data_IF_636774611929
#
_entry.id   IF_636774611929
#
_cell.length_a   1.000
_cell.length_b   1.000
_cell.length_c   1.000
_cell.angle_alpha   90.00
_cell.angle_beta   90.00
_cell.angle_gamma   90.00
#
_symmetry.space_group_name_H-M   'P 1'
#
loop_
_entity.id
_entity.type
_entity.pdbx_description
1 polymer ?
#
# COMPACT_ATOMS: atom_id res chain seq x y z
N UNK A 1 -3.67 -5.03 -25.07
CA UNK A 1 -3.47 -5.00 -23.49
C UNK A 1 -2.11 -4.13 -23.45
N UNK A 2 -2.73 -2.74 -23.16
CA UNK A 2 -1.65 -1.69 -22.62
C UNK A 2 -0.70 -1.76 -21.78
N UNK A 3 0.38 -1.72 -22.31
CA UNK A 3 1.71 -1.74 -20.77
C UNK A 3 1.71 -0.63 -20.63
N UNK A 4 0.85 -0.72 -18.75
CA UNK A 4 0.93 0.25 -18.09
C UNK A 4 2.33 0.88 -17.63
N UNK A 5 2.55 2.05 -18.25
CA UNK A 5 3.94 2.59 -17.96
C UNK A 5 3.95 2.73 -16.26
N UNK A 6 5.47 2.98 -15.81
CA UNK A 6 5.87 3.14 -14.65
C UNK A 6 4.64 4.19 -13.98
N UNK A 7 4.40 3.79 -12.67
CA UNK A 7 3.57 4.72 -11.77
C UNK A 7 4.06 6.58 -12.12
N UNK A 8 3.52 7.06 -12.79
CA UNK A 8 3.65 8.55 -13.69
C UNK A 8 3.58 9.38 -12.30
N UNK A 9 4.65 9.43 -11.40
CA UNK A 9 4.66 10.40 -10.06
C UNK A 9 4.27 11.91 -10.21
N UNK A 10 4.67 12.23 -11.95
CA UNK A 10 3.83 13.92 -12.23
C UNK A 10 2.60 13.67 -12.26
N UNK A 11 1.88 12.98 -12.23
CA UNK A 11 -0.01 13.18 -12.57
C UNK A 11 0.14 13.27 -11.00
N UNK A 12 0.39 13.25 -9.76
CA UNK A 12 0.09 13.29 -8.55
C UNK A 12 0.30 14.62 -7.68
N UNK A 13 0.01 15.77 -7.88
CA UNK A 13 0.28 17.01 -7.39
C UNK A 13 0.56 17.58 -6.17
N UNK A 14 0.43 16.65 -5.26
CA UNK A 14 0.45 16.52 -3.69
C UNK A 14 2.25 15.78 -3.12
N UNK A 15 2.47 15.27 -4.19
CA UNK A 15 3.97 14.43 -4.00
C UNK A 15 4.96 15.68 -4.20
N UNK A 16 5.07 16.41 -5.26
CA UNK A 16 6.22 17.29 -5.94
C UNK A 16 6.76 18.31 -4.77
N UNK A 17 5.98 18.99 -3.73
CA UNK A 17 6.57 19.64 -2.56
C UNK A 17 7.50 18.97 -1.99
N UNK A 18 6.50 17.54 -1.27
CA UNK A 18 7.24 17.24 -0.27
C UNK A 18 8.43 15.95 -0.74
N UNK A 19 8.26 15.72 -2.39
CA UNK A 19 9.17 14.65 -2.62
C UNK A 19 10.67 16.01 -2.40
N UNK A 20 10.43 17.59 -3.48
CA UNK A 20 11.86 18.24 -3.36
C UNK A 20 12.40 18.48 -1.62
N UNK A 21 11.35 18.75 -0.89
CA UNK A 21 11.45 19.01 0.65
C UNK A 21 12.58 17.95 1.18
N UNK A 22 11.99 16.72 0.86
CA UNK A 22 12.56 15.81 1.23
C UNK A 22 14.09 15.43 0.39
N UNK A 23 14.38 15.96 -1.02
CA UNK A 23 15.61 15.58 -1.45
C UNK A 23 16.32 16.32 -1.33
N UNK A 24 16.08 17.85 -0.79
CA UNK A 24 16.99 19.25 -0.48
C UNK A 24 17.11 19.49 1.12
N UNK A 25 16.50 18.94 2.11
CA UNK A 25 16.43 19.47 3.01
C UNK A 25 16.82 18.64 3.86
N UNK A 26 16.65 17.12 3.53
CA UNK A 26 16.91 15.97 4.84
C UNK A 26 19.04 15.24 4.05
N UNK A 27 19.92 14.94 5.08
CA UNK A 27 21.09 14.74 4.88
C UNK A 27 21.60 13.39 4.83
N UNK A 28 20.36 12.85 5.64
CA UNK A 28 20.69 11.51 6.29
C UNK A 28 21.11 10.25 4.74
N UNK A 29 21.42 9.24 4.94
CA UNK A 29 21.58 8.69 3.81
C UNK A 29 20.87 7.40 3.75
N UNK A 30 19.99 7.43 4.48
CA UNK A 30 19.17 6.63 4.93
C UNK A 30 17.76 7.09 5.68
N UNK A 31 16.56 6.92 4.61
CA UNK A 31 15.53 7.41 4.63
C UNK A 31 14.47 6.25 4.97
N UNK A 32 13.52 6.68 5.74
CA UNK A 32 12.02 6.00 6.31
C UNK A 32 11.24 6.62 5.99
N UNK A 33 10.44 6.29 4.58
CA UNK A 33 9.05 7.17 4.23
C UNK A 33 8.16 6.39 4.76
N UNK A 34 7.03 6.72 5.81
CA UNK A 34 5.91 5.67 6.48
C UNK A 34 4.86 6.60 5.61
N UNK A 35 3.94 6.05 5.42
CA UNK A 35 2.43 6.36 4.86
C UNK A 35 2.08 5.21 4.14
N UNK A 36 0.68 5.78 3.87
CA UNK A 36 -0.54 4.44 2.97
C UNK A 36 -0.07 4.65 1.42
N UNK A 37 -0.04 3.42 1.06
CA UNK A 37 0.33 3.32 -0.45
C UNK A 37 -0.71 3.90 -1.79
N UNK A 38 -1.82 3.43 -1.16
CA UNK A 38 -3.22 4.24 -1.59
C UNK A 38 -2.81 5.85 -1.44
N UNK A 39 -2.28 6.51 -1.01
CA UNK A 39 -2.18 7.93 -0.79
C UNK A 39 -0.79 7.98 -1.45
N UNK A 40 0.20 7.48 -2.30
CA UNK A 40 1.11 7.73 -3.46
C UNK A 40 2.47 8.17 -2.33
N UNK A 41 2.84 7.08 -1.37
CA UNK A 41 4.05 7.02 -0.55
C UNK A 41 5.33 6.63 -1.43
N UNK A 42 5.02 5.34 -2.46
CA UNK A 42 5.69 4.92 -2.89
C UNK A 42 6.05 5.66 -4.43
N UNK A 43 5.51 6.84 -4.93
CA UNK A 43 5.52 7.57 -6.02
C UNK A 43 6.53 8.94 -5.68
N UNK A 44 6.00 9.13 -3.80
CA UNK A 44 6.90 9.96 -3.35
C UNK A 44 8.04 9.77 -3.60
N UNK A 45 8.60 7.97 -3.01
CA UNK A 45 9.89 7.87 -3.10
C UNK A 45 10.94 7.49 -4.65
N UNK A 46 9.96 7.49 -5.48
CA UNK A 46 10.31 7.41 -6.36
C UNK A 46 10.84 9.04 -6.81
N UNK A 47 10.07 9.65 -7.11
CA UNK A 47 10.31 11.04 -6.85
C UNK A 47 11.50 11.89 -6.35
N UNK A 48 11.57 11.23 -4.81
CA UNK A 48 12.63 11.84 -4.31
C UNK A 48 14.11 10.99 -4.88
N UNK A 49 13.83 9.55 -5.76
CA UNK A 49 15.13 8.78 -6.24
C UNK A 49 15.50 9.70 -7.62
N UNK A 50 14.62 9.89 -8.19
CA UNK A 50 14.59 10.97 -9.60
C UNK A 50 15.46 12.04 -9.20
N UNK A 51 15.01 12.65 -7.72
CA UNK A 51 15.50 14.21 -8.06
C UNK A 51 16.96 13.85 -7.53
N UNK A 52 17.00 12.81 -6.82
CA UNK A 52 18.69 12.56 -6.25
C UNK A 52 19.64 12.27 -7.32
N UNK A 53 19.22 11.91 -8.54
CA UNK A 53 19.83 11.19 -9.55
C UNK A 53 19.81 12.25 -10.69
N UNK A 54 18.62 13.56 -10.66
CA UNK A 54 18.32 14.39 -12.48
C UNK A 54 19.87 14.94 -12.24
N UNK A 55 20.35 15.02 -13.49
CA UNK A 55 21.17 15.76 -13.75
C UNK A 55 21.08 17.06 -13.76
N UNK A 56 20.11 17.72 -14.04
CA UNK A 56 19.91 18.90 -13.53
C UNK A 56 19.76 19.63 -11.97
N UNK A 57 20.62 20.84 -11.17
CA UNK A 57 20.27 21.09 -10.26
C UNK A 57 18.97 21.92 -9.73
N UNK A 58 18.91 21.83 -8.52
CA UNK A 58 18.04 23.05 -8.09
C UNK A 58 16.75 22.75 -8.19
N UNK A 59 15.62 23.54 -8.16
CA UNK A 59 14.18 23.89 -8.51
C UNK A 59 13.84 23.03 -9.10
N UNK A 60 14.00 22.92 -10.85
CA UNK A 60 13.30 21.90 -11.30
C UNK A 60 13.78 20.75 -11.57
N UNK A 61 14.72 19.83 -11.00
CA UNK A 61 14.79 18.53 -10.33
C UNK A 61 13.78 17.54 -9.69
N UNK A 62 13.39 16.79 -10.32
CA UNK A 62 13.96 16.31 -11.97
C UNK A 62 13.08 16.28 -12.98
N UNK A 63 14.56 16.68 -14.00
CA UNK A 63 13.74 17.69 -15.37
C UNK A 63 12.83 16.91 -15.95
N UNK A 64 12.57 15.92 -16.31
CA UNK A 64 11.90 14.71 -16.92
C UNK A 64 12.85 14.98 -18.44
N UNK A 65 13.69 15.12 -18.66
CA UNK A 65 14.02 15.73 -20.03
C UNK A 65 15.85 15.31 -20.54
N UNK A 66 16.70 15.03 -18.83
CA UNK A 66 17.96 14.25 -19.34
C UNK A 66 18.33 13.02 -19.08
N UNK A 67 19.03 12.61 -19.48
CA UNK A 67 19.94 10.81 -19.54
C UNK A 67 19.46 9.92 -18.60
N UNK A 68 19.38 10.57 -17.26
CA UNK A 68 19.35 10.49 -16.08
C UNK A 68 17.68 10.07 -15.70
N UNK A 69 16.92 11.32 -16.41
CA UNK A 69 15.40 11.14 -16.04
C UNK A 69 15.04 10.39 -17.18
N UNK A 70 15.61 9.60 -18.41
CA UNK A 70 14.72 9.07 -19.33
C UNK A 70 15.32 7.46 -18.72
N UNK A 71 16.37 7.23 -18.45
CA UNK A 71 16.86 5.75 -17.71
C UNK A 71 15.69 5.44 -16.65
N UNK A 72 15.54 6.63 -15.63
CA UNK A 72 14.67 6.03 -14.60
C UNK A 72 13.36 5.79 -14.84
N UNK A 73 12.72 6.16 -16.41
CA UNK A 73 11.20 6.09 -16.72
C UNK A 73 11.19 4.66 -17.12
N UNK A 74 12.41 4.44 -17.85
CA UNK A 74 12.49 2.81 -18.46
C UNK A 74 12.67 1.88 -17.33
N UNK A 75 13.10 2.70 -16.00
CA UNK A 75 13.46 1.41 -14.88
C UNK A 75 14.78 0.85 -15.43
N UNK A 76 15.69 1.60 -16.14
CA UNK A 76 17.37 1.02 -16.57
C UNK A 76 17.93 2.02 -16.08
N UNK A 77 18.52 2.98 -15.14
CA UNK A 77 19.34 4.04 -14.31
C UNK A 77 20.00 2.71 -13.62
N UNK A 78 21.68 3.08 -14.03
CA UNK A 78 22.29 2.00 -13.41
C UNK A 78 22.74 1.87 -11.81
N UNK A 79 22.64 3.73 -11.91
CA UNK A 79 22.41 3.64 -9.88
C UNK A 79 21.03 4.11 -9.23
N UNK A 80 20.27 3.01 -9.59
CA UNK A 80 19.10 2.97 -9.80
C UNK A 80 18.21 1.89 -9.15
N UNK A 81 18.39 1.03 -8.13
CA UNK A 81 17.53 -0.16 -8.19
C UNK A 81 16.69 -0.25 -6.98
N UNK A 82 15.24 -0.82 -7.14
CA UNK A 82 14.28 -1.09 -6.48
C UNK A 82 14.13 -3.00 -6.09
N UNK A 83 13.71 -2.87 -4.68
CA UNK A 83 13.51 -4.44 -4.56
C UNK A 83 11.54 -4.29 -3.70
N UNK A 84 11.68 -5.00 -4.79
CA UNK A 84 9.63 -5.28 -4.39
C UNK A 84 9.72 -6.68 -4.28
N UNK A 85 8.40 -6.78 -3.57
CA UNK A 85 8.05 -8.61 -3.73
C UNK A 85 7.27 -9.11 -4.86
N UNK A 86 7.69 -10.06 -5.65
CA UNK A 86 7.12 -10.15 -6.82
C UNK A 86 5.71 -9.79 -7.13
N UNK A 87 4.78 -9.95 -6.15
CA UNK A 87 3.25 -9.70 -6.13
C UNK A 87 3.02 -8.35 -6.08
N UNK A 88 3.96 -7.62 -5.89
CA UNK A 88 4.07 -5.62 -5.55
C UNK A 88 4.27 -5.77 -7.25
N UNK A 89 5.68 -6.32 -7.46
CA UNK A 89 6.12 -6.53 -8.43
C UNK A 89 4.95 -5.93 -10.24
N UNK A 90 4.16 -7.31 -9.68
CA UNK A 90 3.42 -7.17 -10.30
C UNK A 90 1.81 -6.61 -10.92
N UNK A 91 1.57 -6.71 -9.34
CA UNK A 91 0.16 -5.28 -9.01
C UNK A 91 0.88 -4.00 -9.97
N UNK A 92 1.93 -3.57 -9.52
CA UNK A 92 2.31 -2.15 -10.37
C UNK A 92 2.68 -2.26 -11.23
N UNK A 93 2.80 -3.11 -12.13
CA UNK A 93 3.59 -3.42 -14.05
C UNK A 93 4.53 -3.03 -14.00
N UNK A 94 5.79 -3.67 -12.70
CA UNK A 94 7.43 -2.90 -12.64
C UNK A 94 7.95 -3.97 -12.82
N UNK A 95 8.67 -3.65 -13.74
CA UNK A 95 10.01 -5.03 -13.99
C UNK A 95 11.31 -4.60 -13.79
N UNK A 96 11.50 -4.92 -12.59
CA UNK A 96 13.06 -4.32 -12.33
C UNK A 96 14.44 -5.26 -12.99
N UNK A 97 14.60 -4.04 -13.82
CA UNK A 97 15.94 -4.60 -14.99
C UNK A 97 16.95 -5.12 -14.25
N UNK A 98 17.23 -6.74 -14.53
CA UNK A 98 18.29 -7.10 -13.85
C UNK A 98 17.80 -8.29 -13.17
N UNK A 99 16.52 -9.21 -12.76
CA UNK A 99 16.01 -10.03 -12.60
C UNK A 99 16.12 -11.04 -14.01
N UNK A 100 16.83 -11.45 -14.38
CA UNK A 100 16.69 -12.52 -15.64
C UNK A 100 15.63 -13.59 -15.09
N UNK A 101 14.40 -13.22 -16.09
CA UNK A 101 13.62 -14.33 -16.55
C UNK A 101 14.27 -15.56 -16.54
N UNK A 102 14.41 -15.94 -15.54
CA UNK A 102 14.72 -17.92 -15.43
C UNK A 102 13.81 -18.59 -16.76
N UNK A 103 14.15 -18.34 -17.72
CA UNK A 103 13.51 -18.81 -19.25
C UNK A 103 12.70 -19.74 -19.08
N UNK A 104 11.81 -19.54 -19.11
CA UNK A 104 10.47 -20.65 -19.14
C UNK A 104 11.41 -21.97 -20.46
N UNK A 105 12.08 -22.47 -20.04
CA UNK A 105 12.15 -23.69 -20.62
C UNK A 105 11.39 -24.62 -20.50
N UNK A 106 10.91 -25.19 -21.68
CA UNK A 106 9.77 -26.13 -21.67
C UNK A 106 9.74 -27.41 -21.13
N UNK A 107 9.24 -27.37 -19.94
CA UNK A 107 9.47 -28.41 -19.26
C UNK A 107 7.83 -29.05 -18.38
N UNK A 108 7.13 -29.59 -19.29
CA UNK A 108 5.99 -29.62 -18.38
C UNK A 108 5.76 -30.34 -17.09
N UNK A 109 5.06 -29.39 -16.47
CA UNK A 109 4.63 -30.29 -14.86
C UNK A 109 4.89 -29.55 -13.43
N UNK A 110 5.75 -28.19 -13.79
CA UNK A 110 5.86 -27.64 -12.42
C UNK A 110 4.31 -26.43 -12.02
N UNK A 111 3.72 -27.12 -11.68
CA UNK A 111 2.84 -26.16 -11.09
C UNK A 111 3.35 -24.48 -10.55
N UNK A 112 2.63 -23.48 -11.12
CA UNK A 112 3.08 -21.74 -10.82
C UNK A 112 3.05 -21.33 -10.07
N UNK A 113 4.40 -21.75 -9.00
CA UNK A 113 4.76 -21.28 -8.15
C UNK A 113 3.98 -19.80 -7.96
N UNK A 114 3.44 -19.59 -6.75
CA UNK A 114 2.40 -18.06 -6.37
C UNK A 114 3.59 -17.36 -5.90
N UNK A 115 3.69 -16.15 -6.85
CA UNK A 115 4.22 -15.01 -6.69
C UNK A 115 4.57 -14.71 -4.67
N UNK A 116 5.73 -13.96 -5.02
CA UNK A 116 6.11 -14.04 -3.07
C UNK A 116 5.78 -12.92 -2.32
N UNK A 117 5.00 -13.02 -1.68
CA UNK A 117 4.79 -11.21 -0.92
C UNK A 117 5.78 -10.79 -0.22
N UNK A 118 6.97 -11.56 -0.09
CA UNK A 118 8.39 -11.03 0.97
C UNK A 118 9.49 -10.50 -0.17
N UNK A 119 10.14 -9.77 0.10
CA UNK A 119 11.46 -9.38 -0.41
C UNK A 119 12.65 -10.40 -0.02
N UNK A 120 13.03 -11.26 -0.59
CA UNK A 120 14.07 -12.30 -0.63
C UNK A 120 15.08 -11.93 -0.26
N UNK A 121 15.74 -12.41 0.42
CA UNK A 121 17.23 -12.09 1.70
C UNK A 121 17.77 -12.48 0.16
N UNK A 122 17.68 -13.14 -0.61
CA UNK A 122 19.33 -13.12 -2.27
C UNK A 122 19.25 -11.54 -2.67
N UNK A 123 17.94 -11.25 -3.16
CA UNK A 123 17.50 -9.95 -3.54
C UNK A 123 18.12 -8.57 -2.75
N UNK A 124 18.44 -8.63 -1.11
CA UNK A 124 18.92 -8.01 -0.94
C UNK A 124 20.10 -8.04 -0.42
N UNK A 125 20.80 -9.19 -0.39
CA UNK A 125 22.25 -9.35 -0.46
C UNK A 125 22.74 -9.07 -2.10
N UNK A 126 22.51 -9.06 -3.09
CA UNK A 126 22.92 -8.31 -4.13
C UNK A 126 22.69 -7.15 -4.44
N UNK A 127 21.73 -6.74 -3.87
CA UNK A 127 21.41 -4.94 -3.49
C UNK A 127 22.89 -4.51 -2.57
N UNK A 128 22.64 -4.84 -1.63
CA UNK A 128 24.18 -4.55 -0.83
C UNK A 128 25.26 -4.36 -1.60
N UNK A 129 25.31 -5.93 -2.47
CA UNK A 129 27.21 -5.99 -2.96
C UNK A 129 26.88 -5.27 -4.37
N UNK A 130 25.75 -4.77 -4.89
CA UNK A 130 26.11 -3.62 -6.12
C UNK A 130 26.11 -2.16 -5.15
N UNK A 131 25.62 -1.62 -4.08
CA UNK A 131 25.95 -0.08 -3.33
C UNK A 131 27.57 -0.53 -3.47
N UNK A 132 28.19 -1.69 -3.30
CA UNK A 132 29.81 -1.55 -2.93
C UNK A 132 30.49 -1.17 -4.19
N UNK A 133 29.92 -0.97 -5.58
CA UNK A 133 30.60 -0.38 -6.48
C UNK A 133 30.38 0.76 -7.13
N UNK A 134 31.12 2.09 -7.44
CA UNK A 134 31.02 3.30 -7.78
C UNK A 134 29.80 3.61 -8.25
N UNK A 135 29.67 4.63 -8.07
CA UNK A 135 28.63 5.33 -9.27
C UNK A 135 29.25 5.16 -10.53
N UNK A 136 27.92 4.89 -11.22
CA UNK A 136 28.64 5.14 -12.51
C UNK A 136 28.07 6.86 -13.29
N UNK A 137 27.51 7.14 -12.73
CA UNK A 137 27.15 8.77 -13.29
C UNK A 137 27.23 9.67 -12.40
N UNK A 138 28.50 9.47 -11.51
CA UNK A 138 29.50 10.33 -10.95
C UNK A 138 28.26 11.16 -9.48
N UNK A 139 26.53 10.81 -9.71
CA UNK A 139 25.71 11.21 -8.87
C UNK A 139 25.43 10.26 -7.59
N UNK A 140 24.33 10.44 -7.03
CA UNK A 140 23.96 9.70 -6.30
C UNK A 140 23.65 7.97 -6.53
N UNK A 141 23.96 7.00 -5.42
CA UNK A 141 23.47 5.38 -5.55
C UNK A 141 22.60 5.17 -5.01
N UNK A 142 20.98 5.16 -5.78
CA UNK A 142 20.05 4.92 -4.56
C UNK A 142 19.31 3.75 -4.82
N UNK A 143 18.83 3.18 -3.61
CA UNK A 143 18.57 1.68 -3.57
C UNK A 143 17.33 1.61 -2.72
N UNK A 144 16.17 1.73 -3.18
CA UNK A 144 14.67 1.76 -3.02
C UNK A 144 14.39 0.44 -2.64
N UNK A 145 13.63 0.51 -1.32
CA UNK A 145 12.86 -1.16 -1.10
C UNK A 145 11.30 -1.10 -0.33
N UNK A 146 10.49 -1.25 -1.16
CA UNK A 146 9.23 -1.13 -0.97
C UNK A 146 8.08 -2.46 -1.07
N UNK A 147 7.14 -2.84 -0.43
CA UNK A 147 7.04 -2.36 1.31
C UNK A 147 7.98 -2.73 1.83
N UNK A 148 9.30 -2.14 2.62
CA UNK A 148 10.19 -2.32 3.57
C UNK A 148 9.79 -3.27 4.51
N UNK A 149 8.35 -3.06 5.22
CA UNK A 149 7.79 -4.48 6.20
C UNK A 149 7.40 -5.51 5.34
N UNK A 150 7.54 -6.02 4.39
CA UNK A 150 7.96 -7.33 3.50
C UNK A 150 9.19 -7.85 3.26
N UNK A 151 10.46 -7.17 4.36
CA UNK A 151 11.33 -7.99 4.35
C UNK A 151 11.45 -9.10 5.49
N UNK A 152 11.73 -10.14 5.54
CA UNK A 152 11.99 -10.89 6.94
C UNK A 152 12.98 -10.32 7.89
N UNK A 153 13.02 -11.50 9.02
CA UNK A 153 13.96 -11.13 10.01
C UNK A 153 15.71 -11.17 9.27
N UNK A 154 15.70 -12.27 8.46
CA UNK A 154 17.06 -12.40 7.98
C UNK A 154 17.41 -11.52 6.49
N UNK A 155 16.62 -10.71 6.10
CA UNK A 155 16.62 -10.12 5.17
C UNK A 155 17.17 -8.69 5.46
N UNK A 156 16.02 -8.08 6.76
CA UNK A 156 16.22 -7.36 7.62
C UNK A 156 17.66 -7.04 8.27
N UNK A 157 17.87 -7.89 8.93
CA UNK A 157 19.48 -7.83 9.42
C UNK A 157 20.79 -8.33 8.49
N UNK A 158 20.34 -8.65 7.61
CA UNK A 158 21.49 -8.21 6.50
C UNK A 158 21.60 -6.91 5.75
N UNK A 159 20.94 -6.20 5.52
CA UNK A 159 20.90 -4.53 5.38
C UNK A 159 21.51 -3.69 6.49
N UNK A 160 21.38 -4.04 8.12
CA UNK A 160 22.02 -3.17 9.00
C UNK A 160 23.58 -2.56 9.01
N UNK A 161 24.36 -3.62 8.29
CA UNK A 161 25.44 -3.21 8.26
C UNK A 161 25.72 -2.05 7.20
N UNK A 162 24.55 -2.19 6.03
CA UNK A 162 25.20 -0.88 5.07
C UNK A 162 24.37 0.52 5.64
N UNK A 163 23.24 0.43 6.39
CA UNK A 163 22.49 1.13 6.93
C UNK A 163 23.62 2.01 7.72
N UNK A 164 24.14 1.03 8.78
CA UNK A 164 25.67 1.59 10.07
C UNK A 164 26.33 2.37 8.97
N UNK A 165 27.30 1.71 8.13
CA UNK A 165 28.14 2.35 7.26
C UNK A 165 28.04 2.31 5.87
N UNK A 166 27.17 2.91 5.30
CA UNK A 166 27.00 3.18 3.81
C UNK A 166 28.23 3.61 2.90
N UNK A 167 28.50 2.84 1.56
CA UNK A 167 29.38 3.40 0.74
C UNK A 167 29.03 5.19 0.64
N UNK A 168 30.17 5.29 0.05
CA UNK A 168 30.20 7.37 -0.43
C UNK A 168 29.31 7.19 -1.39
N UNK A 169 28.27 8.12 -1.27
CA UNK A 169 27.22 8.46 -2.43
C UNK A 169 26.13 7.82 -2.34
N UNK A 170 26.04 6.86 -1.20
CA UNK A 170 24.85 6.05 -1.72
C UNK A 170 23.60 6.51 -0.15
N UNK A 171 22.55 6.27 -1.13
CA UNK A 171 21.23 7.06 -0.17
C UNK A 171 20.41 5.51 -0.16
N UNK A 172 19.45 5.52 0.81
CA UNK A 172 18.74 3.99 1.19
C UNK A 172 17.64 5.23 1.48
N UNK A 173 16.24 4.41 0.53
CA UNK A 173 14.89 4.66 0.65
C UNK A 173 13.99 3.56 1.00
N UNK A 174 13.80 3.57 2.51
CA UNK A 174 12.83 2.45 2.55
C UNK A 174 11.33 2.86 2.79
N UNK A 175 10.60 2.06 2.27
CA UNK A 175 8.92 2.95 2.46
C UNK A 175 7.65 1.98 2.82
N UNK A 176 7.62 2.11 4.39
CA UNK A 176 6.46 1.29 4.70
C UNK A 176 4.84 2.10 5.07
N UNK A 177 3.97 1.16 5.67
CA UNK A 177 2.77 1.21 5.55
C UNK A 177 3.11 1.25 7.11
N UNK A 178 3.47 0.62 8.13
CA UNK A 178 3.25 0.30 9.29
C UNK A 178 5.06 0.59 9.81
N UNK A 179 5.59 1.39 10.48
CA UNK A 179 7.12 1.49 10.55
C UNK A 179 7.39 0.64 11.71
N UNK A 180 6.30 0.54 12.39
CA UNK A 180 6.16 -0.89 13.93
C UNK A 180 6.69 -2.20 13.45
N UNK A 181 6.01 -2.66 12.19
CA UNK A 181 6.35 -3.74 11.74
C UNK A 181 8.03 -3.75 11.40
N UNK A 182 8.66 -3.20 11.46
CA UNK A 182 10.28 -3.22 10.52
C UNK A 182 11.06 -3.42 12.02
N UNK A 183 12.05 -3.84 12.47
CA UNK A 183 13.01 -4.27 13.44
C UNK A 183 13.53 -2.75 14.02
N UNK A 184 13.15 -2.64 15.43
CA UNK A 184 13.78 -1.34 15.93
C UNK A 184 15.28 -1.09 15.76
N UNK A 185 16.19 -1.81 15.40
CA UNK A 185 17.25 -1.87 14.94
C UNK A 185 17.22 -0.92 13.64
N UNK A 186 16.27 -1.39 12.59
CA UNK A 186 16.53 -0.96 11.36
C UNK A 186 15.52 1.02 10.96
N UNK A 187 15.06 1.17 12.55
CA UNK A 187 14.11 2.39 12.98
C UNK A 187 14.92 2.96 12.94
N UNK A 188 16.33 2.69 14.40
CA UNK A 188 16.72 3.44 14.69
C UNK A 188 17.67 4.04 13.59
N UNK A 189 18.13 3.54 12.67
CA UNK A 189 19.32 4.23 12.03
C UNK A 189 18.81 4.83 10.49
N UNK A 190 17.62 4.97 10.80
CA UNK A 190 17.06 5.06 9.15
C UNK A 190 16.22 6.78 10.39
N UNK A 191 16.20 7.89 9.24
CA UNK A 191 15.48 9.16 9.42
C UNK A 191 14.13 9.17 8.85
N UNK A 192 12.88 8.89 10.16
CA UNK A 192 11.62 8.59 9.76
C UNK A 192 11.31 10.00 9.20
N UNK A 193 10.33 10.23 8.38
CA UNK A 193 9.77 10.84 7.49
C UNK A 193 8.00 10.14 7.44
N UNK A 194 7.26 11.13 7.63
CA UNK A 194 5.72 10.91 7.79
C UNK A 194 5.42 11.44 6.60
N UNK A 195 4.64 10.63 5.67
CA UNK A 195 3.86 11.33 4.70
C UNK A 195 2.47 11.27 4.46
N UNK A 196 1.50 12.40 5.12
CA UNK A 196 0.11 12.48 5.88
C UNK A 196 -0.48 12.47 4.39
N UNK A 197 -0.27 12.20 3.29
CA UNK A 197 -0.78 11.97 1.81
C UNK A 197 -1.48 13.83 1.37
N UNK A 198 -2.43 13.46 0.12
CA UNK A 198 -3.25 14.59 0.15
C UNK A 198 -4.08 15.04 1.34
N UNK A 199 -4.47 16.34 1.31
CA UNK A 199 -5.99 16.67 1.67
C UNK A 199 -7.25 16.27 0.77
N UNK A 200 -8.50 15.69 1.88
CA UNK A 200 -9.61 15.50 1.19
C UNK A 200 -10.19 16.00 -0.30
N UNK A 201 -9.76 17.31 -0.20
CA UNK A 201 -10.35 18.14 -1.32
C UNK A 201 -9.18 18.36 -2.59
N UNK A 202 -7.64 17.77 -1.88
CA UNK A 202 -6.91 17.33 -3.84
C UNK A 202 -7.33 16.01 -4.04
N UNK A 203 -7.46 15.33 -2.46
CA UNK A 203 -7.97 13.98 -3.12
C UNK A 203 -9.05 14.06 -4.17
N UNK A 204 -10.27 14.25 -3.67
CA UNK A 204 -11.45 14.53 -4.71
C UNK A 204 -11.53 15.20 -5.67
N UNK A 205 -10.66 16.50 -5.95
CA UNK A 205 -10.40 17.22 -7.12
C UNK A 205 -9.60 16.36 -7.95
N UNK A 206 -8.66 15.71 -7.57
CA UNK A 206 -7.56 14.73 -8.28
C UNK A 206 -8.30 13.44 -9.19
N UNK A 207 -9.43 12.60 -7.95
CA UNK A 207 -10.09 11.63 -8.52
C UNK A 207 -11.29 12.34 -9.75
N UNK A 208 -11.99 13.55 -9.70
CA UNK A 208 -12.68 13.72 -10.45
C UNK A 208 -12.30 14.22 -11.57
N UNK A 209 -11.41 15.19 -11.85
CA UNK A 209 -9.85 15.67 -12.80
C UNK A 209 -9.88 13.79 -13.51
N UNK A 210 -9.99 12.44 -12.94
CA UNK A 210 -9.32 11.65 -13.50
C UNK A 210 -10.85 11.59 -14.16
N UNK A 211 -12.11 11.63 -14.44
CA UNK A 211 -13.22 11.34 -14.82
C UNK A 211 -14.13 10.13 -13.86
N UNK A 212 -13.56 10.00 -12.87
CA UNK A 212 -13.75 8.61 -11.80
C UNK A 212 -15.35 9.36 -11.30
N UNK A 213 -16.93 8.64 -11.78
CA UNK A 213 -18.02 8.61 -11.31
C UNK A 213 -18.13 7.97 -9.97
N UNK A 214 -18.88 9.02 -9.09
CA UNK A 214 -18.97 8.43 -7.89
C UNK A 214 -18.20 9.20 -6.99
N UNK A 215 -16.77 10.42 -7.10
CA UNK A 215 -15.80 10.30 -6.35
C UNK A 215 -15.76 10.47 -4.84
N UNK A 216 -16.54 11.34 -4.05
CA UNK A 216 -16.67 11.08 -3.12
C UNK A 216 -17.22 9.18 -2.31
N UNK A 217 -17.61 8.58 -3.05
CA UNK A 217 -18.32 7.76 -2.30
C UNK A 217 -17.02 6.41 -2.89
N UNK A 218 -16.38 6.42 -3.76
CA UNK A 218 -15.48 6.01 -4.39
C UNK A 218 -13.78 6.01 -3.11
N UNK A 219 -13.98 7.51 -3.01
CA UNK A 219 -13.01 7.96 -1.57
C UNK A 219 -13.22 7.72 -0.59
N UNK A 220 -14.26 7.77 -0.14
CA UNK A 220 -14.56 7.41 1.17
C UNK A 220 -14.48 5.64 1.58
N UNK A 221 -15.22 4.89 0.27
CA UNK A 221 -14.73 3.27 0.21
C UNK A 221 -12.96 3.03 0.50
N UNK A 222 -12.58 4.22 -0.20
CA UNK A 222 -11.21 4.02 -0.63
C UNK A 222 -10.57 4.19 1.00
N UNK A 223 -11.16 5.11 1.96
CA UNK A 223 -10.87 5.13 3.22
C UNK A 223 -10.11 7.00 3.35
N UNK A 224 -9.88 7.24 2.04
CA UNK A 224 -9.57 8.94 1.55
C UNK A 224 -8.10 8.63 0.89
N UNK A 225 -7.48 6.84 0.09
CA UNK A 225 -6.33 7.41 -0.13
C UNK A 225 -6.90 7.12 -1.93
N UNK A 226 -7.07 8.19 -2.51
CA UNK A 226 -6.82 8.43 -4.50
C UNK A 226 -6.10 7.28 -4.76
N UNK A 227 -5.35 6.70 -5.15
CA UNK A 227 -5.45 6.02 -5.48
C UNK A 227 -5.69 4.19 -5.60
N UNK A 228 -5.97 4.11 -4.57
CA UNK A 228 -7.04 3.01 -3.69
C UNK A 228 -8.21 3.20 -3.97
N UNK A 229 -8.60 4.32 -4.55
CA UNK A 229 -9.62 4.65 -4.88
C UNK A 229 -10.05 4.63 -6.59
N UNK A 230 -9.00 4.74 -6.96
CA UNK A 230 -8.43 4.65 -8.40
C UNK A 230 -8.83 3.03 -8.92
N UNK A 231 -8.01 2.55 -7.98
CA UNK A 231 -8.12 1.02 -8.32
C UNK A 231 -9.71 0.31 -7.80
N UNK A 232 -10.07 0.87 -7.40
CA UNK A 232 -11.36 0.31 -7.25
C UNK A 232 -12.26 0.64 -8.16
N UNK A 233 -12.24 1.54 -8.70
CA UNK A 233 -13.03 2.33 -10.06
C UNK A 233 -12.62 1.37 -11.32
N UNK A 234 -11.13 1.13 -11.55
CA UNK A 234 -10.51 0.02 -12.13
C UNK A 234 -11.74 -0.97 -12.25
N UNK A 235 -11.79 -1.82 -11.12
CA UNK A 235 -12.44 -2.98 -10.59
C UNK A 235 -13.58 -3.31 -10.95
N UNK A 236 -14.24 -2.02 -11.03
CA UNK A 236 -15.96 -1.96 -11.83
C UNK A 236 -17.01 -1.55 -10.14
N UNK A 237 -16.08 -0.45 -9.66
CA UNK A 237 -16.89 -0.45 -7.95
C UNK A 237 -18.10 -0.17 -8.28
N UNK A 238 -18.87 -0.28 -7.95
CA UNK A 238 -20.62 0.22 -7.37
C UNK A 238 -20.70 0.60 -6.30
N UNK A 239 -21.09 1.41 -6.80
CA UNK A 239 -21.33 2.76 -5.69
C UNK A 239 -22.41 2.88 -4.81
N UNK A 240 -23.85 2.34 -6.17
CA UNK A 240 -24.96 2.00 -5.41
C UNK A 240 -25.14 0.55 -4.35
N UNK A 241 -24.71 -0.74 -4.77
CA UNK A 241 -25.01 -1.50 -3.74
C UNK A 241 -23.47 -0.94 -2.93
N UNK A 242 -22.67 -0.37 -2.55
CA UNK A 242 -21.80 0.05 -1.52
C UNK A 242 -22.44 0.83 -0.77
N UNK A 243 -23.23 1.60 -0.93
CA UNK A 243 -24.20 2.43 -0.19
C UNK A 243 -25.35 1.41 0.95
N UNK A 244 -25.51 0.96 -0.08
CA UNK A 244 -26.41 -0.19 -0.11
C UNK A 244 -26.65 -1.26 1.28
N UNK A 245 -24.66 -1.34 1.36
CA UNK A 245 -24.36 -2.38 1.76
C UNK A 245 -24.33 -2.73 3.17
N UNK A 246 -24.64 -1.93 4.23
CA UNK A 246 -24.30 -1.61 5.76
C UNK A 246 -25.95 -2.24 6.38
N UNK A 247 -26.91 -1.85 5.46
CA UNK A 247 -28.35 -2.70 6.28
C UNK A 247 -28.43 -3.67 5.50
N UNK A 248 -27.91 -4.00 4.25
CA UNK A 248 -27.62 -5.47 4.01
C UNK A 248 -27.38 -6.52 4.92
N UNK A 249 -25.96 -5.92 5.27
CA UNK A 249 -25.63 -7.38 6.07
C UNK A 249 -26.18 -6.76 7.76
N UNK A 250 -26.59 -6.33 8.20
CA UNK A 250 -27.51 -5.60 9.47
C UNK A 250 -28.69 -6.99 9.36
N UNK A 251 -29.57 -6.92 7.88
CA UNK A 251 -30.24 -7.25 7.88
C UNK A 251 -30.17 -8.94 7.11
N UNK A 252 -28.92 -9.35 7.30
CA UNK A 252 -28.85 -10.91 6.78
C UNK A 252 -28.99 -11.05 5.50
N UNK A 253 -28.89 -10.52 4.30
CA UNK A 253 -29.40 -10.29 3.22
C UNK A 253 -28.42 -10.06 2.23
N UNK A 254 -26.78 -9.90 2.81
CA UNK A 254 -25.87 -9.98 1.77
C UNK A 254 -25.37 -10.84 1.46
N UNK A 255 -25.24 -11.56 0.41
CA UNK A 255 -23.89 -12.48 -0.05
C UNK A 255 -22.63 -11.65 -0.78
N UNK A 256 -21.33 -12.31 -0.51
CA UNK A 256 -20.50 -11.75 -0.93
C UNK A 256 -20.54 -12.13 -2.32
N UNK A 257 -19.81 -11.51 -3.41
CA UNK A 257 -19.65 -11.25 -4.51
C UNK A 257 -19.03 -12.42 -4.87
N UNK A 258 -19.25 -13.61 -5.61
CA UNK A 258 -18.49 -14.79 -6.21
C UNK A 258 -16.98 -14.51 -6.40
N UNK A 259 -15.80 -15.51 -5.55
CA UNK A 259 -14.68 -14.97 -5.80
C UNK A 259 -14.12 -14.42 -4.55
N UNK A 260 -15.30 -13.49 -3.60
CA UNK A 260 -14.74 -12.92 -2.99
C UNK A 260 -13.53 -13.64 -2.19
N UNK A 261 -12.43 -12.95 -1.59
CA UNK A 261 -11.07 -13.77 -0.60
C UNK A 261 -12.07 -13.43 0.73
N UNK A 262 -11.86 -14.08 1.47
CA UNK A 262 -11.74 -13.91 3.28
C UNK A 262 -11.27 -12.46 3.51
N UNK A 263 -9.66 -11.84 3.35
CA UNK A 263 -9.25 -10.85 3.41
C UNK A 263 -9.94 -10.08 3.02
N UNK A 264 -10.33 -9.58 1.85
CA UNK A 264 -11.40 -8.94 1.54
C UNK A 264 -12.65 -8.59 1.94
N UNK A 265 -13.44 -9.68 2.39
CA UNK A 265 -14.57 -9.58 2.92
C UNK A 265 -14.76 -9.27 4.40
N UNK A 266 -13.53 -9.50 5.42
CA UNK A 266 -12.98 -8.99 6.73
C UNK A 266 -12.45 -7.43 6.69
N UNK A 267 -11.88 -7.10 5.83
CA UNK A 267 -11.68 -5.42 5.66
C UNK A 267 -12.98 -4.84 5.07
N UNK A 268 -14.02 -5.21 4.28
CA UNK A 268 -15.02 -4.76 4.28
C UNK A 268 -16.21 -4.12 5.20
N UNK A 269 -15.52 -5.53 6.15
CA UNK A 269 -16.44 -5.81 7.33
C UNK A 269 -16.02 -5.06 8.55
N UNK A 270 -14.78 -4.50 8.70
CA UNK A 270 -13.63 -3.74 9.53
C UNK A 270 -14.29 -2.69 9.19
N UNK A 271 -14.22 -2.53 8.34
CA UNK A 271 -15.03 -0.61 7.86
C UNK A 271 -16.54 -0.68 8.25
N UNK A 272 -17.50 -1.55 7.98
CA UNK A 272 -18.63 -1.27 8.36
C UNK A 272 -18.55 -1.36 10.04
N UNK A 273 -17.88 -1.93 10.44
CA UNK A 273 -17.78 -2.05 11.99
C UNK A 273 -17.06 -0.65 12.89
N UNK A 274 -15.97 -0.09 12.06
CA UNK A 274 -15.24 1.45 12.02
C UNK A 274 -16.46 2.57 12.56
N UNK A 275 -16.88 2.24 11.33
CA UNK A 275 -18.11 3.69 10.84
C UNK A 275 -19.47 3.20 11.86
N UNK A 276 -20.11 2.08 12.21
CA UNK A 276 -20.81 1.80 13.30
C UNK A 276 -20.38 2.12 14.69
N UNK A 277 -19.25 2.33 15.14
CA UNK A 277 -18.75 2.34 16.10
C UNK A 277 -18.83 4.58 16.78
N UNK A 278 -18.15 4.22 15.49
CA UNK A 278 -18.20 5.95 15.11
C UNK A 278 -19.43 6.39 15.26
N UNK A 279 -21.05 6.16 14.65
CA UNK A 279 -21.85 6.85 15.29
C UNK A 279 -22.31 6.08 16.43
N UNK A 280 -21.99 5.44 17.26
CA UNK A 280 -22.44 5.18 18.76
C UNK A 280 -21.60 5.79 19.29
N UNK A 281 -20.48 6.60 19.36
CA UNK A 281 -19.50 7.48 19.34
C UNK A 281 -20.01 8.91 19.33
N UNK A 282 -21.11 9.38 18.51
CA UNK A 282 -21.58 10.22 18.07
C UNK A 282 -20.18 11.28 16.91
N UNK A 283 -20.12 10.49 16.63
CA UNK A 283 -18.62 10.56 15.56
C UNK A 283 -18.72 11.01 14.11
N UNK A 284 -18.14 11.54 12.82
CA UNK A 284 -18.92 11.21 11.55
C UNK A 284 -18.15 9.42 11.06
N UNK A 285 -18.79 8.83 10.53
CA UNK A 285 -18.49 7.81 9.56
C UNK A 285 -17.31 7.93 8.23
N UNK A 286 -16.15 7.33 8.35
CA UNK A 286 -15.66 7.46 7.15
C UNK A 286 -15.88 7.17 5.91
N UNK A 287 -16.42 5.65 6.06
CA UNK A 287 -16.19 4.84 5.05
C UNK A 287 -17.29 4.51 4.18
N UNK A 288 -18.83 4.89 5.03
CA UNK A 288 -20.37 4.89 4.26
C UNK A 288 -20.95 6.17 4.43
N UNK A 289 -21.62 6.49 4.03
CA UNK A 289 -22.61 7.68 3.94
C UNK A 289 -23.38 7.50 5.77
N UNK A 290 -23.53 8.18 6.02
CA UNK A 290 -24.29 7.96 7.51
C UNK A 290 -25.40 7.75 7.44
N UNK A 291 -26.00 8.28 6.63
CA UNK A 291 -27.35 7.79 5.80
C UNK A 291 -28.06 6.20 5.54
N UNK A 292 -26.62 5.50 4.98
CA UNK A 292 -26.72 4.38 4.76
C UNK A 292 -26.48 2.81 5.70
N UNK A 293 -25.79 3.91 6.81
CA UNK A 293 -25.34 3.24 8.15
C UNK A 293 -27.08 2.52 8.95
N UNK A 294 -26.69 1.37 9.51
CA UNK A 294 -27.92 0.38 9.97
C UNK A 294 -28.12 1.75 11.17
N UNK A 295 -28.88 1.27 12.21
CA UNK A 295 -29.42 1.99 13.42
C UNK A 295 -28.07 1.89 14.65
N UNK A 296 -27.89 2.79 15.29
CA UNK A 296 -26.74 2.48 16.58
C UNK A 296 -26.84 1.10 17.36
N UNK A 297 -25.87 -0.02 17.57
CA UNK A 297 -26.11 -1.09 18.16
C UNK A 297 -25.35 -0.71 19.30
N UNK A 298 -25.51 -1.59 20.19
CA UNK A 298 -24.94 -1.95 21.64
C UNK A 298 -23.22 -1.63 21.48
N UNK A 299 -22.81 -0.72 21.76
CA UNK A 299 -21.43 -0.47 21.98
C UNK A 299 -20.24 -1.52 22.31
N UNK A 300 -20.78 -2.34 23.26
CA UNK A 300 -19.62 -4.13 23.76
C UNK A 300 -20.37 -4.51 23.19
N UNK A 301 -21.17 -4.80 21.76
CA UNK A 301 -21.19 -5.82 20.56
C UNK A 301 -20.45 -5.44 19.35
N UNK A 302 -20.47 -3.78 19.76
CA UNK A 302 -19.56 -3.51 18.61
C UNK A 302 -17.91 -3.65 18.67
N UNK A 303 -17.67 -3.47 19.96
CA UNK A 303 -15.94 -4.12 20.63
C UNK A 303 -15.63 -5.25 20.67
N UNK A 304 -16.86 -5.78 20.90
CA UNK A 304 -16.42 -7.99 20.36
C UNK A 304 -16.39 -8.23 18.74
N UNK A 305 -17.23 -7.45 18.49
CA UNK A 305 -17.22 -7.86 16.75
C UNK A 305 -15.68 -7.13 16.38
N UNK A 306 -15.32 -5.90 16.68
CA UNK A 306 -13.92 -5.47 16.61
C UNK A 306 -12.70 -6.53 16.58
N UNK A 307 -12.64 -7.01 17.73
CA UNK A 307 -11.83 -7.52 18.37
C UNK A 307 -11.83 -9.12 17.39
N UNK A 308 -13.12 -9.70 17.21
CA UNK A 308 -13.29 -10.91 16.59
C UNK A 308 -12.69 -10.38 14.89
N UNK A 309 -12.60 -9.46 14.39
CA UNK A 309 -12.31 -9.20 12.78
C UNK A 309 -11.05 -8.80 13.25
N UNK A 310 -10.31 -8.46 14.14
CA UNK A 310 -8.73 -7.97 14.67
C UNK A 310 -7.95 -9.53 15.12
N UNK A 311 -8.69 -10.62 15.52
CA UNK A 311 -7.81 -11.69 15.56
C UNK A 311 -7.63 -12.43 14.48
N UNK A 312 -8.82 -12.05 13.76
CA UNK A 312 -9.02 -13.17 11.64
C UNK A 312 -7.67 -12.37 11.36
N UNK A 313 -7.56 -11.18 11.08
CA UNK A 313 -6.17 -10.29 10.48
C UNK A 313 -5.18 -10.69 10.84
N UNK A 314 -4.99 -11.81 12.05
CA UNK A 314 -3.21 -12.17 12.74
C UNK A 314 -3.35 -13.86 11.93
N UNK A 315 -4.37 -14.14 11.37
CA UNK A 315 -4.59 -14.98 10.38
C UNK A 315 -4.52 -15.67 9.20
N UNK A 316 -4.44 -14.12 8.35
CA UNK A 316 -4.97 -14.15 6.90
C UNK A 316 -3.89 -15.42 5.95
N UNK A 317 -2.95 -15.51 6.59
CA UNK A 317 -2.11 -16.48 5.44
C UNK A 317 -2.36 -18.18 5.89
N UNK A 318 -3.20 -18.14 6.92
CA UNK A 318 -3.93 -19.61 7.38
C UNK A 318 -4.76 -20.53 6.19
N UNK A 319 -4.62 -21.45 6.12
CA UNK A 319 -5.33 -22.26 5.01
C UNK A 319 -6.50 -22.89 5.64
N UNK A 320 -7.24 -21.64 5.88
CA UNK A 320 -8.84 -21.90 6.67
C UNK A 320 -10.04 -22.40 5.29
N UNK A 321 -11.12 -23.16 5.81
CA UNK A 321 -12.27 -23.41 5.14
C UNK A 321 -13.08 -21.79 4.58
N UNK A 322 -12.82 -21.55 3.30
CA UNK A 322 -12.60 -20.36 2.99
C UNK A 322 -14.50 -20.13 3.59
N UNK A 323 -15.20 -21.21 2.83
CA UNK A 323 -16.81 -20.75 2.67
C UNK A 323 -17.33 -20.30 4.46
N UNK A 324 -16.57 -21.58 5.43
CA UNK A 324 -16.88 -21.68 6.26
C UNK A 324 -16.40 -20.59 7.29
N UNK A 325 -15.53 -20.02 7.44
CA UNK A 325 -15.39 -18.38 7.75
C UNK A 325 -15.89 -17.45 7.10
N UNK A 326 -16.47 -17.27 5.91
CA UNK A 326 -17.37 -16.17 5.91
C UNK A 326 -18.63 -16.39 6.15
N UNK A 327 -18.92 -17.21 6.68
CA UNK A 327 -20.32 -18.07 7.04
C UNK A 327 -20.34 -17.15 8.51
N UNK A 328 -19.24 -17.47 9.17
CA UNK A 328 -19.33 -17.05 10.54
C UNK A 328 -19.41 -15.59 10.43
N UNK A 329 -18.40 -14.68 9.87
CA UNK A 329 -18.15 -13.55 9.72
C UNK A 329 -19.24 -12.82 9.48
N UNK A 330 -19.92 -13.25 8.66
CA UNK A 330 -21.34 -12.67 7.92
C UNK A 330 -22.72 -13.32 9.14
N UNK A 331 -22.33 -14.50 10.14
CA UNK A 331 -23.09 -14.05 11.41
C UNK A 331 -23.02 -13.89 12.31
N UNK A 332 -21.75 -13.25 12.69
CA UNK A 332 -21.23 -12.78 13.34
C UNK A 332 -21.94 -11.30 13.39
N UNK A 333 -21.41 -10.68 12.10
CA UNK A 333 -22.25 -9.04 11.57
C UNK A 333 -23.30 -8.97 11.74
N UNK A 334 -24.16 -9.93 11.36
CA UNK A 334 -25.23 -9.59 11.49
C UNK A 334 -26.32 -9.98 13.12
N UNK A 335 -25.57 -10.03 14.45
CA UNK A 335 -25.52 -10.30 15.20
C UNK A 335 -25.60 -9.54 15.65
N UNK A 336 -24.70 -8.49 15.54
CA UNK A 336 -24.14 -7.27 16.36
C UNK A 336 -25.60 -5.91 16.40
N UNK A 337 -26.53 -6.65 15.07
CA UNK A 337 -27.72 -5.39 15.28
C UNK A 337 -28.98 -6.84 15.12
N UNK A 338 -28.62 -7.81 15.68
CA UNK A 338 -30.27 -8.55 16.02
C UNK A 338 -30.47 -8.12 17.57
N UNK A 339 -31.96 -8.14 17.50
CA UNK A 339 -32.62 -7.88 18.96
C UNK A 339 -32.69 -8.94 19.91
N UNK A 340 -32.22 -8.83 21.69
CA UNK A 340 -32.30 -9.43 21.75
C UNK A 340 -33.61 -10.34 22.16
N UNK A 341 -32.93 -11.84 22.00
CA UNK A 341 -34.39 -12.90 21.75
C UNK A 341 -35.29 -12.64 23.20
N UNK A 342 -36.54 -11.74 23.31
CA UNK A 342 -36.91 -11.41 24.73
C UNK A 342 -37.39 -13.20 25.47
N UNK A 343 -36.25 -13.05 26.45
CA UNK A 343 -36.67 -13.91 27.26
C UNK A 343 -38.25 -14.25 27.28
N UNK A 344 -38.94 -15.47 26.84
CA UNK A 344 -40.53 -16.10 27.20
C UNK A 344 -40.14 -16.24 28.74
N UNK A 345 -41.40 -15.16 28.94
CA UNK A 345 -41.45 -15.06 30.11
C UNK A 345 -42.31 -16.36 30.65
#
# INVERSE_FOLDING_TARGET
>A
MTMTAAPDDTALPWIAGPAHDIATKQRGHALLLQGHPGAGVFELALRVARTWLCETEGADAPCGRCTACHLLSSNSHPDFRALLPELTQAELGWSVGGSETVDAGDGEGKAKKKPSKEIKIEAVRDAISWTQKSSSRGRAKVLLLFPADAMNLVASNALLKTLEEPPQGVRLLLVAEDAERLLPTLRSRCQRILFAGPTPEQALAWLEGQGAANAPVLLAAAGGHPLSARRLAADGFDAAAWIALPKRIADGRWEPPAGATVPRLREVLQKLCHDAMAVAADATPRYFPAASLPPAAAWIKLSDWSQSLARLARHDEHPFNAPLITDSLLAEAKAVWAKPRGRAA
#
